data_IF_548961933004
#
_entry.id   IF_548961933004
#
_cell.length_a   1.000
_cell.length_b   1.000
_cell.length_c   1.000
_cell.angle_alpha   90.00
_cell.angle_beta   90.00
_cell.angle_gamma   90.00
#
_symmetry.space_group_name_H-M   'P 1'
#
loop_
_entity.id
_entity.type
_entity.pdbx_description
1 polymer ?
#
# COMPACT_ATOMS: atom_id res chain seq x y z
N UNK A 1 -0.28 11.52 -1.38
CA UNK A 1 0.28 10.22 -1.85
C UNK A 1 -0.02 8.63 -1.80
N UNK A 2 -0.19 7.89 -2.39
CA UNK A 2 -0.11 6.61 -2.28
C UNK A 2 0.43 5.33 -2.93
N UNK A 3 1.29 4.30 -2.49
CA UNK A 3 1.82 3.26 -3.24
C UNK A 3 1.34 2.21 -2.81
N UNK A 4 0.93 1.78 -4.53
CA UNK A 4 0.73 -0.05 -4.29
C UNK A 4 1.45 -0.61 -4.96
N UNK A 5 1.12 -2.09 -4.65
CA UNK A 5 2.21 -3.23 -5.43
C UNK A 5 1.40 -3.37 -7.10
N UNK A 6 0.48 -2.76 -7.25
CA UNK A 6 -0.66 -2.91 -8.74
C UNK A 6 0.60 -2.53 -10.05
N UNK A 7 0.38 -3.12 -10.83
CA UNK A 7 0.31 -2.29 -11.97
C UNK A 7 0.10 -0.63 -12.37
N UNK A 8 1.29 -0.09 -13.00
CA UNK A 8 0.43 1.28 -13.35
C UNK A 8 -0.82 1.22 -14.26
N UNK A 9 -1.89 0.67 -14.91
CA UNK A 9 -2.71 0.14 -15.30
C UNK A 9 -3.93 0.04 -14.54
N UNK A 10 -3.86 -0.67 -13.83
CA UNK A 10 -4.23 -0.95 -12.43
C UNK A 10 -4.88 0.34 -11.30
N UNK A 11 -3.81 1.04 -11.15
CA UNK A 11 -3.55 1.91 -10.59
C UNK A 11 -4.35 2.85 -10.89
N UNK A 12 -4.03 4.00 -12.10
CA UNK A 12 -5.04 4.34 -13.12
C UNK A 12 -6.38 4.36 -13.36
N UNK A 13 -6.72 3.16 -13.14
CA UNK A 13 -8.09 2.67 -13.02
C UNK A 13 -8.69 3.15 -11.29
N UNK A 14 -7.99 2.95 -10.57
CA UNK A 14 -8.05 3.15 -8.94
C UNK A 14 -8.34 4.56 -8.90
N UNK A 15 -6.93 5.15 -9.29
CA UNK A 15 -7.18 6.47 -9.16
C UNK A 15 -8.69 7.41 -10.07
N UNK A 16 -8.97 6.97 -11.15
CA UNK A 16 -10.36 7.35 -11.99
C UNK A 16 -11.57 7.19 -10.93
N UNK A 17 -11.76 5.91 -10.83
CA UNK A 17 -13.10 5.51 -10.19
C UNK A 17 -13.15 5.74 -9.13
N UNK A 18 -12.14 6.79 -7.95
CA UNK A 18 -12.36 6.96 -6.88
C UNK A 18 -12.01 8.19 -6.82
N UNK A 19 -11.45 9.23 -7.72
CA UNK A 19 -11.63 10.87 -8.15
C UNK A 19 -10.79 11.21 -7.34
N UNK A 20 -9.48 10.12 -6.78
CA UNK A 20 -8.73 10.40 -6.23
C UNK A 20 -7.65 11.63 -6.74
N UNK A 21 -7.79 12.74 -5.49
CA UNK A 21 -6.93 14.32 -6.40
C UNK A 21 -5.05 14.33 -5.59
N UNK A 22 -4.75 13.02 -5.48
CA UNK A 22 -3.47 12.78 -5.30
C UNK A 22 -2.89 11.26 -5.80
N UNK A 23 -1.37 11.67 -6.02
CA UNK A 23 -0.56 10.88 -6.81
C UNK A 23 -0.77 9.32 -6.07
N UNK A 24 -0.79 8.74 -7.40
CA UNK A 24 -0.84 6.89 -6.27
C UNK A 24 0.07 5.92 -7.53
N UNK A 25 1.38 5.81 -6.81
CA UNK A 25 2.61 5.15 -7.05
C UNK A 25 2.58 4.05 -6.97
N UNK A 26 3.00 2.53 -8.51
CA UNK A 26 2.96 1.86 -8.69
C UNK A 26 4.45 1.22 -8.22
N UNK A 27 4.25 0.14 -6.73
CA UNK A 27 5.79 -0.40 -6.46
C UNK A 27 5.92 -2.05 -6.75
N UNK A 28 5.97 -1.72 -8.43
CA UNK A 28 6.15 -3.26 -8.80
C UNK A 28 7.23 -3.84 -8.01
N UNK A 29 6.56 -4.96 -7.79
CA UNK A 29 7.46 -6.18 -7.01
C UNK A 29 7.81 -6.03 -5.38
N UNK A 30 7.15 -5.00 -4.89
CA UNK A 30 7.10 -4.19 -3.86
C UNK A 30 8.60 -3.63 -3.39
N UNK A 31 9.21 -3.19 -4.36
CA UNK A 31 10.47 -2.48 -3.96
C UNK A 31 11.01 -2.11 -2.96
N UNK A 32 10.00 -0.57 -3.08
CA UNK A 32 10.05 0.48 -2.18
C UNK A 32 8.68 -0.26 -0.66
N UNK A 33 8.33 -1.25 -0.62
CA UNK A 33 7.44 -2.01 0.77
C UNK A 33 8.25 -2.94 1.25
N UNK A 34 9.88 -3.30 0.43
CA UNK A 34 10.50 -4.51 1.03
C UNK A 34 11.74 -3.47 1.84
N UNK A 35 12.39 -2.33 1.02
CA UNK A 35 12.97 -1.53 1.86
C UNK A 35 12.43 -1.27 3.22
N UNK A 36 11.22 -0.38 3.60
CA UNK A 36 10.35 -0.41 4.43
C UNK A 36 10.07 -1.78 5.39
N UNK A 37 10.55 -2.89 5.44
CA UNK A 37 10.37 -4.04 6.28
C UNK A 37 8.94 -4.26 6.08
N UNK A 38 7.88 -4.32 5.30
CA UNK A 38 6.49 -4.56 5.44
C UNK A 38 5.62 -5.14 4.59
N UNK A 39 6.69 -6.40 3.78
CA UNK A 39 6.48 -7.27 2.63
C UNK A 39 6.27 -8.64 3.31
N UNK A 40 4.59 -9.25 3.26
CA UNK A 40 4.92 -10.77 3.76
C UNK A 40 4.23 -11.30 2.26
N UNK A 41 4.36 -13.00 2.54
CA UNK A 41 4.01 -13.67 1.43
C UNK A 41 3.07 -14.61 2.27
N UNK A 42 1.96 -14.84 1.11
CA UNK A 42 0.39 -15.35 1.84
C UNK A 42 0.69 -16.86 1.74
N UNK A 43 0.00 -17.67 2.57
CA UNK A 43 0.50 -19.35 3.15
C UNK A 43 -0.17 -19.83 1.56
N UNK A 44 0.20 -20.24 0.85
CA UNK A 44 -0.80 -21.22 -0.10
C UNK A 44 -2.22 -21.24 -0.08
N UNK A 45 -2.62 -21.88 1.01
CA UNK A 45 -3.82 -21.88 1.24
C UNK A 45 -4.86 -20.55 0.76
N UNK A 46 -4.47 -19.63 0.74
CA UNK A 46 -4.99 -18.46 0.42
C UNK A 46 -5.17 -17.74 -1.33
N UNK A 47 -3.53 -18.98 -1.50
CA UNK A 47 -3.14 -18.31 -3.28
C UNK A 47 -4.69 -18.61 -4.05
N UNK A 48 -5.50 -19.59 -4.07
CA UNK A 48 -6.83 -19.87 -4.71
C UNK A 48 -7.77 -18.50 -4.21
N UNK A 49 -7.75 -17.97 -3.38
CA UNK A 49 -8.92 -16.96 -2.63
C UNK A 49 -8.12 -15.47 -3.33
N UNK A 50 -6.97 -15.29 -3.66
CA UNK A 50 -6.52 -14.13 -4.42
C UNK A 50 -5.79 -14.26 -5.52
N UNK A 51 -6.86 -15.38 -6.29
CA UNK A 51 -6.71 -15.76 -7.85
C UNK A 51 -7.86 -15.77 -8.24
N UNK A 52 -9.07 -15.22 -7.48
CA UNK A 52 -10.66 -15.35 -8.16
C UNK A 52 -11.26 -13.76 -8.58
N UNK A 53 -11.80 -13.86 -9.36
CA UNK A 53 -12.31 -12.59 -10.51
C UNK A 53 -12.39 -11.11 -9.72
N UNK A 54 -12.76 -11.45 -8.52
CA UNK A 54 -12.87 -10.05 -7.61
C UNK A 54 -11.36 -9.88 -7.14
N UNK A 55 -10.29 -10.48 -6.88
CA UNK A 55 -9.19 -10.25 -6.40
C UNK A 55 -8.28 -11.38 -7.00
N UNK A 56 -7.35 -10.95 -8.05
CA UNK A 56 -6.17 -11.58 -8.62
C UNK A 56 -5.48 -10.91 -8.32
N UNK A 57 -4.19 -11.46 -7.47
CA UNK A 57 -2.92 -10.38 -7.01
C UNK A 57 -1.85 -11.10 -8.57
N UNK A 58 -2.35 -12.50 -9.06
CA UNK A 58 -0.92 -12.16 -10.37
C UNK A 58 -1.37 -11.32 -11.54
N UNK A 59 -2.46 -11.30 -11.57
CA UNK A 59 -3.04 -10.19 -12.46
C UNK A 59 -2.81 -8.58 -12.35
N UNK A 60 -3.27 -8.64 -10.97
CA UNK A 60 -2.89 -7.25 -10.68
C UNK A 60 -1.64 -6.58 -10.38
N UNK A 61 -0.82 -7.19 -10.30
CA UNK A 61 1.10 -7.28 -9.59
C UNK A 61 1.56 -7.70 -10.81
N UNK A 62 1.19 -8.05 -11.80
CA UNK A 62 1.85 -8.88 -12.68
C UNK A 62 2.91 -9.82 -12.56
N UNK A 63 3.03 -10.60 -11.09
CA UNK A 63 3.97 -11.75 -10.59
C UNK A 63 3.02 -12.57 -10.11
N UNK A 64 3.88 -13.58 -9.66
CA UNK A 64 2.58 -14.86 -9.09
C UNK A 64 3.60 -15.40 -7.69
N UNK A 65 3.89 -14.14 -7.01
CA UNK A 65 4.84 -13.99 -5.78
C UNK A 65 4.04 -14.16 -4.67
N UNK A 66 2.65 -13.88 -4.85
CA UNK A 66 1.15 -13.74 -3.90
C UNK A 66 1.85 -13.14 -2.33
N UNK A 67 2.64 -12.47 -2.70
CA UNK A 67 3.15 -11.47 -1.38
C UNK A 67 1.84 -9.61 -1.58
N UNK A 68 1.85 -9.22 -0.35
CA UNK A 68 1.26 -7.88 -0.02
C UNK A 68 1.83 -7.13 0.93
N UNK A 69 2.09 -5.98 1.04
CA UNK A 69 2.65 -5.06 2.26
C UNK A 69 1.23 -4.78 2.69
N UNK A 70 1.97 -5.05 4.33
CA UNK A 70 1.23 -4.64 5.16
C UNK A 70 0.65 -2.87 5.13
N UNK A 71 -0.50 -2.62 5.33
CA UNK A 71 -1.19 -1.42 5.08
C UNK A 71 -0.23 -0.58 5.96
N UNK A 72 0.52 0.84 6.01
CA UNK A 72 1.11 1.47 6.42
C UNK A 72 0.59 2.99 5.79
N UNK A 73 0.99 3.68 7.38
CA UNK A 73 0.94 5.38 7.13
C UNK A 73 2.34 5.47 7.53
N UNK A 74 2.45 6.56 6.72
CA UNK A 74 4.10 7.90 7.25
C UNK A 74 3.58 9.19 7.32
N UNK A 75 4.29 9.88 7.76
CA UNK A 75 4.30 11.44 7.58
C UNK A 75 5.98 11.40 7.19
N UNK A 76 6.52 12.16 6.42
CA UNK A 76 8.31 12.59 6.15
C UNK A 76 7.78 14.19 6.38
N UNK A 77 8.46 14.92 7.06
CA UNK A 77 8.98 16.43 7.05
C UNK A 77 9.72 16.71 5.22
N UNK A 78 9.82 18.33 5.63
CA UNK A 78 10.32 18.62 4.34
C UNK A 78 11.86 18.51 3.84
N UNK A 79 12.54 17.30 4.85
CA UNK A 79 13.74 17.72 4.73
C UNK A 79 14.14 15.46 4.48
N UNK A 80 12.88 14.74 4.13
CA UNK A 80 12.29 13.40 4.10
C UNK A 80 12.67 12.60 4.77
N UNK A 81 12.80 13.19 6.34
CA UNK A 81 12.36 12.55 7.69
C UNK A 81 10.89 11.78 8.07
N UNK A 82 11.19 10.68 8.45
CA UNK A 82 10.13 10.19 8.76
C UNK A 82 9.55 10.65 10.13
N UNK A 83 8.77 11.51 10.73
CA UNK A 83 8.27 12.27 12.07
C UNK A 83 7.00 11.39 12.60
N UNK A 84 6.39 10.43 11.81
CA UNK A 84 5.17 9.63 12.04
C UNK A 84 5.48 8.45 11.42
N UNK A 85 4.91 7.31 11.75
CA UNK A 85 5.06 6.00 11.25
C UNK A 85 3.48 5.34 11.95
N UNK A 86 2.70 4.51 10.88
CA UNK A 86 2.03 3.69 11.78
C UNK A 86 1.73 2.72 10.93
N UNK A 87 1.99 1.23 11.42
CA UNK A 87 2.29 0.10 10.88
C UNK A 87 1.27 -1.32 12.03
N UNK A 88 0.48 -2.20 11.28
CA UNK A 88 -0.20 -2.91 11.97
C UNK A 88 -0.59 -3.97 11.37
N UNK A 89 -0.46 -5.40 11.69
CA UNK A 89 -0.21 -6.09 11.14
C UNK A 89 -1.60 -6.96 10.80
N UNK A 90 -2.50 -6.10 12.00
CA UNK A 90 -4.21 -6.37 11.71
C UNK A 90 -4.17 -5.27 10.64
N UNK A 91 -4.63 -5.85 9.28
CA UNK A 91 -4.67 -4.54 8.32
C UNK A 91 -6.20 -3.85 8.35
N UNK A 92 -6.85 -4.23 9.51
CA UNK A 92 -8.30 -3.65 9.63
C UNK A 92 -7.89 -2.38 10.92
N UNK A 93 -7.65 -2.22 11.43
CA UNK A 93 -6.44 -1.54 12.21
C UNK A 93 -6.00 -0.29 11.86
N UNK A 94 -6.36 1.13 11.40
CA UNK A 94 -6.29 1.87 10.84
C UNK A 94 -5.74 3.70 11.56
N UNK A 95 -4.55 4.12 11.46
CA UNK A 95 -4.76 5.46 11.91
C UNK A 95 -5.78 6.29 11.76
N UNK A 96 -6.12 6.99 12.60
CA UNK A 96 -7.20 8.20 12.61
C UNK A 96 -6.62 9.13 11.67
N UNK A 97 -7.59 9.88 10.72
CA UNK A 97 -6.85 11.09 9.79
C UNK A 97 -6.64 12.42 10.62
N UNK A 98 -6.85 12.46 11.92
CA UNK A 98 -7.01 13.41 12.86
C UNK A 98 -5.32 13.92 13.25
N UNK A 99 -4.80 12.31 13.87
CA UNK A 99 -3.76 11.99 14.04
C UNK A 99 -2.75 12.18 13.49
N UNK A 100 -3.00 11.94 11.89
CA UNK A 100 -1.96 12.22 10.43
C UNK A 100 -2.27 13.63 10.25
N UNK A 101 -2.96 14.24 10.39
CA UNK A 101 -3.06 15.61 10.38
C UNK A 101 -2.86 16.37 11.68
N UNK A 102 -2.49 16.25 12.98
CA UNK A 102 -2.25 16.43 14.10
C UNK A 102 -0.49 16.58 13.70
N UNK A 103 0.21 15.59 13.59
CA UNK A 103 1.68 14.95 12.98
C UNK A 103 1.60 16.30 11.95
N UNK A 104 1.17 16.35 10.80
CA UNK A 104 1.46 17.05 9.76
C UNK A 104 1.54 18.93 10.60
N UNK A 105 0.72 19.42 11.04
CA UNK A 105 0.63 20.46 11.89
C UNK A 105 1.73 20.64 12.56
N UNK A 106 2.26 19.75 13.42
CA UNK A 106 3.79 20.13 14.43
C UNK A 106 4.77 20.07 13.49
N UNK A 107 5.19 19.84 12.17
CA UNK A 107 5.88 20.29 11.31
C UNK A 107 6.58 21.46 10.89
#
# INVERSE_FOLDING_TARGET
MAITPELPDNTMTTVEKNELTFDVLSDVGNEVARKFGIVFELPDNLHAFYSNPRINLPVTQGNDKFELPVPATFVADRNGVVVMRHIDADYTTRVEPSEVLAAIQAL
#
